data_IF_419526163799
#
_entry.id   IF_419526163799
#
_cell.length_a   1.000
_cell.length_b   1.000
_cell.length_c   1.000
_cell.angle_alpha   90.00
_cell.angle_beta   90.00
_cell.angle_gamma   90.00
#
_symmetry.space_group_name_H-M   'P 1'
#
loop_
_entity.id
_entity.type
_entity.pdbx_description
1 polymer ?
#
# COMPACT_ATOMS: atom_id res chain seq x y z
N UNK A 1 38.20 46.41 -13.62
CA UNK A 1 37.26 44.81 -14.00
C UNK A 1 36.51 44.35 -13.08
N UNK A 2 35.29 44.41 -13.19
CA UNK A 2 34.33 43.72 -12.20
C UNK A 2 33.84 42.10 -12.59
N UNK A 3 34.23 41.30 -11.79
CA UNK A 3 33.69 39.92 -12.39
C UNK A 3 32.18 40.03 -11.81
N UNK A 4 31.37 39.61 -12.70
CA UNK A 4 29.88 39.49 -12.34
C UNK A 4 30.13 37.46 -12.57
N UNK A 5 29.86 37.51 -11.20
CA UNK A 5 29.52 35.87 -11.17
C UNK A 5 27.89 35.58 -10.81
N UNK A 6 27.86 34.72 -12.59
CA UNK A 6 26.38 33.99 -12.65
C UNK A 6 26.25 33.11 -11.17
N UNK A 7 25.29 33.15 -10.49
CA UNK A 7 24.82 31.89 -9.25
C UNK A 7 23.70 31.16 -10.80
N UNK A 8 24.18 30.24 -10.97
CA UNK A 8 23.40 29.12 -11.18
C UNK A 8 22.37 28.72 -10.43
N UNK A 9 21.17 29.47 -10.51
CA UNK A 9 19.98 28.44 -9.86
C UNK A 9 19.57 27.37 -10.90
N UNK A 10 20.52 25.89 -9.99
CA UNK A 10 19.70 24.40 -10.54
C UNK A 10 18.73 24.64 -9.98
N UNK A 11 17.68 24.53 -10.98
CA UNK A 11 16.00 24.22 -10.16
C UNK A 11 16.54 22.70 -10.24
N UNK A 12 15.51 22.40 -9.02
CA UNK A 12 15.57 21.20 -8.09
C UNK A 12 14.39 20.70 -8.76
N UNK A 13 15.17 19.58 -9.61
CA UNK A 13 14.04 18.92 -10.57
C UNK A 13 13.32 17.90 -9.44
N UNK A 14 11.71 18.24 -9.51
CA UNK A 14 10.93 17.87 -8.59
C UNK A 14 11.06 16.19 -8.08
N UNK A 15 11.79 15.41 -7.07
CA UNK A 15 11.73 13.91 -7.47
C UNK A 15 10.68 13.48 -7.65
N UNK A 16 11.19 12.15 -8.67
CA UNK A 16 9.98 11.55 -9.41
C UNK A 16 8.98 11.13 -7.96
N UNK A 17 8.39 10.61 -8.44
CA UNK A 17 7.04 10.16 -7.06
C UNK A 17 6.16 9.32 -8.15
N UNK A 18 5.38 8.22 -6.85
CA UNK A 18 3.79 6.98 -7.67
C UNK A 18 3.14 7.79 -6.67
N UNK A 19 2.02 8.52 -7.08
CA UNK A 19 0.92 8.95 -6.25
C UNK A 19 -0.04 7.76 -6.12
N UNK A 20 -0.91 7.14 -4.74
CA UNK A 20 -1.72 6.14 -5.10
C UNK A 20 -2.80 6.86 -4.09
N UNK A 21 -4.13 7.29 -4.32
CA UNK A 21 -5.15 7.45 -3.96
C UNK A 21 -5.87 7.27 -3.74
N UNK A 22 -7.45 6.82 -3.17
CA UNK A 22 -8.51 6.19 -3.49
C UNK A 22 -9.70 6.77 -2.04
N UNK A 23 -11.17 6.94 -2.00
CA UNK A 23 -12.04 7.03 -1.09
C UNK A 23 -11.98 5.40 -0.59
N UNK A 24 -11.68 5.50 0.85
CA UNK A 24 -12.07 4.34 1.80
C UNK A 24 -13.08 4.91 2.50
N UNK A 25 -14.24 3.69 2.32
CA UNK A 25 -15.65 3.83 3.22
C UNK A 25 -15.41 2.32 4.25
N UNK A 26 -15.73 3.40 5.31
CA UNK A 26 -15.42 2.55 6.38
C UNK A 26 -16.82 1.51 6.54
N UNK A 27 -16.65 0.01 6.50
CA UNK A 27 -17.83 -0.68 6.39
C UNK A 27 -18.20 -0.91 7.99
N UNK A 28 -19.35 -0.94 8.39
CA UNK A 28 -19.96 -1.15 9.28
C UNK A 28 -20.58 -2.48 9.80
N UNK A 29 -20.34 -3.57 11.11
CA UNK A 29 -20.43 -4.48 11.46
C UNK A 29 -19.39 -5.66 12.22
N UNK A 30 -19.68 -6.93 12.27
CA UNK A 30 -18.48 -7.48 13.55
C UNK A 30 -17.25 -7.46 12.63
N UNK A 31 -17.09 -7.12 11.09
CA UNK A 31 -15.64 -7.71 10.89
C UNK A 31 -14.98 -6.00 10.87
N UNK A 32 -13.63 -6.57 10.69
CA UNK A 32 -12.41 -5.73 10.58
C UNK A 32 -12.13 -5.11 8.76
N UNK A 33 -12.30 -4.16 8.89
CA UNK A 33 -11.83 -2.98 7.74
C UNK A 33 -10.12 -3.02 7.52
N UNK A 34 -9.91 -4.09 6.17
CA UNK A 34 -8.04 -4.04 6.51
C UNK A 34 -7.71 -3.69 5.03
N UNK A 35 -6.63 -3.05 4.79
CA UNK A 35 -6.16 -3.13 3.53
C UNK A 35 -4.76 -2.85 3.78
N UNK A 36 -3.82 -2.78 2.31
CA UNK A 36 -2.49 -2.56 1.98
C UNK A 36 -2.34 -2.23 0.90
N UNK A 37 -1.11 -1.15 0.88
CA UNK A 37 -0.60 -0.44 -0.50
C UNK A 37 0.95 -1.14 -0.33
N UNK A 38 1.14 -1.75 -1.55
CA UNK A 38 2.38 -2.33 -1.80
C UNK A 38 3.05 -1.96 -3.24
N UNK A 39 4.40 -2.29 -3.87
CA UNK A 39 5.29 -2.03 -5.12
C UNK A 39 5.73 -3.42 -4.92
N UNK A 40 6.02 -3.84 -6.15
CA UNK A 40 6.15 -5.05 -6.80
C UNK A 40 7.53 -5.06 -7.91
N UNK A 41 8.18 -5.44 -7.78
CA UNK A 41 9.13 -5.57 -9.19
C UNK A 41 8.59 -6.53 -9.85
N UNK A 42 9.30 -6.70 -11.13
CA UNK A 42 8.89 -7.31 -12.46
C UNK A 42 8.93 -9.19 -12.25
N UNK A 43 9.82 -9.37 -11.37
CA UNK A 43 9.70 -10.86 -10.68
C UNK A 43 8.67 -11.02 -9.47
N UNK A 44 8.22 -10.42 -9.13
CA UNK A 44 6.81 -10.41 -8.17
C UNK A 44 7.50 -10.60 -6.67
N UNK A 45 8.17 -9.99 -6.33
CA UNK A 45 8.99 -9.66 -5.18
C UNK A 45 8.72 -8.32 -4.66
N UNK A 46 8.42 -8.15 -3.70
CA UNK A 46 7.75 -6.83 -2.98
C UNK A 46 9.14 -6.02 -2.53
N UNK A 47 8.96 -4.81 -2.96
CA UNK A 47 10.05 -3.78 -3.06
C UNK A 47 9.45 -3.02 -2.03
N UNK A 48 8.33 -2.43 -1.65
CA UNK A 48 8.20 -1.74 -0.79
C UNK A 48 6.85 -2.02 -0.25
N UNK A 49 6.32 -2.31 0.61
CA UNK A 49 4.82 -1.77 1.50
C UNK A 49 5.01 -0.18 1.99
N UNK A 50 4.09 0.50 1.53
CA UNK A 50 4.01 1.57 1.48
C UNK A 50 3.11 2.08 2.88
N UNK A 51 2.26 0.93 3.12
CA UNK A 51 1.26 0.72 4.30
C UNK A 51 0.77 -0.80 4.19
N UNK A 52 -0.06 -0.92 5.34
CA UNK A 52 -0.79 -1.81 6.23
C UNK A 52 -1.60 -1.83 7.12
N UNK A 53 -2.84 -2.40 7.48
CA UNK A 53 -3.95 -1.95 8.52
C UNK A 53 -2.89 -2.77 9.88
N UNK A 54 -2.98 -2.08 11.45
CA UNK A 54 -2.83 -2.83 12.14
C UNK A 54 -3.15 -4.25 12.39
N UNK A 55 -4.41 -4.14 12.65
CA UNK A 55 -4.90 -5.83 13.01
C UNK A 55 -4.55 -6.76 11.80
N UNK A 56 -4.01 -6.55 11.06
CA UNK A 56 -3.91 -7.58 9.66
C UNK A 56 -2.15 -7.71 9.92
N UNK A 57 -1.50 -6.99 10.38
CA UNK A 57 -0.06 -7.12 11.07
C UNK A 57 0.13 -7.60 12.64
N UNK A 58 -0.35 -7.05 13.36
CA UNK A 58 -0.10 -6.91 14.97
C UNK A 58 -1.63 -7.84 15.76
N UNK A 59 -2.47 -8.09 14.79
CA UNK A 59 -3.77 -8.64 15.70
C UNK A 59 -4.48 -8.27 16.71
N UNK A 60 -5.66 -8.65 17.34
CA UNK A 60 -6.34 -7.61 18.69
C UNK A 60 -5.34 -8.25 19.77
N UNK A 61 -5.61 -7.12 20.28
CA UNK A 61 -5.22 -7.43 21.76
C UNK A 61 -6.49 -7.75 22.70
N UNK A 62 -6.76 -8.75 23.55
CA UNK A 62 -7.56 -9.03 24.49
C UNK A 62 -7.18 -8.74 25.57
N UNK A 63 -8.00 -8.35 26.54
CA UNK A 63 -8.12 -7.85 28.01
C UNK A 63 -6.64 -9.14 29.26
N UNK A 64 -6.44 -8.69 29.55
CA UNK A 64 -4.80 -10.00 30.15
C UNK A 64 -4.19 -10.55 29.32
N UNK A 65 -4.54 -10.39 27.33
CA UNK A 65 -3.55 -11.36 26.39
C UNK A 65 -2.78 -10.50 25.60
N UNK A 66 -1.50 -10.81 25.38
CA UNK A 66 -1.02 -9.91 24.11
C UNK A 66 -1.60 -9.99 22.83
N UNK A 67 -1.29 -9.09 21.99
CA UNK A 67 -1.40 -8.98 20.69
C UNK A 67 -1.24 -9.89 20.06
N UNK A 68 -1.86 -10.81 19.50
CA UNK A 68 -1.21 -11.72 18.07
C UNK A 68 -1.77 -11.27 16.77
N UNK A 69 -0.24 -11.89 16.17
CA UNK A 69 -0.16 -11.36 14.56
C UNK A 69 -1.36 -11.95 14.22
N UNK A 70 -2.02 -10.83 13.37
CA UNK A 70 -3.27 -11.17 12.74
C UNK A 70 -3.34 -12.00 11.27
N UNK A 71 -1.72 -11.64 10.74
CA UNK A 71 -2.03 -12.73 9.51
C UNK A 71 -1.97 -13.78 9.85
N UNK A 72 -1.59 -14.46 10.93
CA UNK A 72 -1.23 -15.61 11.64
C UNK A 72 -2.97 -16.51 12.34
N UNK A 73 -3.54 -15.82 12.54
CA UNK A 73 -5.35 -15.92 13.26
C UNK A 73 -5.93 -15.66 12.12
N UNK A 74 -5.81 -14.64 11.13
CA UNK A 74 -6.81 -14.25 9.78
C UNK A 74 -6.06 -14.23 8.70
N UNK A 75 -6.04 -14.96 8.55
CA UNK A 75 -4.71 -15.47 7.29
C UNK A 75 -6.13 -14.92 5.59
N UNK A 76 -7.14 -14.75 6.00
CA UNK A 76 -7.90 -13.90 5.11
C UNK A 76 -8.11 -12.50 5.17
N UNK A 77 -6.91 -11.24 6.09
CA UNK A 77 -7.06 -10.14 5.92
C UNK A 77 -5.82 -10.05 5.37
N UNK A 78 -5.80 -9.08 3.75
CA UNK A 78 -4.70 -8.63 2.70
C UNK A 78 -4.68 -10.05 2.62
N UNK A 79 -4.68 -11.34 1.98
CA UNK A 79 -3.89 -12.78 1.83
C UNK A 79 -3.48 -12.18 0.83
N UNK A 80 -3.33 -11.29 -0.17
CA UNK A 80 -2.39 -11.23 -1.51
C UNK A 80 -0.99 -10.56 -1.04
N UNK A 81 -0.78 -9.61 -0.25
CA UNK A 81 -0.05 -8.99 0.62
C UNK A 81 0.68 -9.68 1.65
N UNK A 82 0.11 -10.63 2.21
CA UNK A 82 0.69 -11.53 3.33
C UNK A 82 1.44 -12.86 2.62
N UNK A 83 1.02 -13.15 1.95
CA UNK A 83 1.66 -14.09 0.58
C UNK A 83 2.80 -13.46 0.27
N UNK A 84 2.87 -12.63 -0.47
CA UNK A 84 3.94 -11.54 -1.30
C UNK A 84 5.11 -11.47 -0.51
N UNK A 85 5.19 -10.81 1.22
CA UNK A 85 5.92 -10.34 2.16
C UNK A 85 6.73 -11.61 2.95
N UNK A 86 5.35 -12.93 2.46
CA UNK A 86 6.15 -13.77 3.62
C UNK A 86 6.06 -12.87 4.67
N UNK A 87 4.93 -13.07 5.53
CA UNK A 87 4.58 -11.80 6.69
C UNK A 87 5.06 -12.51 8.10
N UNK A 88 4.94 -13.89 8.34
CA UNK A 88 4.97 -14.48 9.26
C UNK A 88 6.90 -14.57 9.12
N UNK A 89 7.11 -14.16 8.16
CA UNK A 89 8.91 -14.42 8.50
C UNK A 89 9.36 -12.88 8.75
N UNK A 90 8.33 -12.10 9.18
CA UNK A 90 9.20 -10.78 9.15
C UNK A 90 9.31 -10.44 10.93
N UNK A 91 10.17 -9.75 10.96
CA UNK A 91 10.24 -9.17 12.25
C UNK A 91 9.18 -8.34 13.07
N UNK A 92 9.23 -7.76 14.60
CA UNK A 92 7.97 -6.92 14.79
C UNK A 92 8.84 -5.31 14.14
N UNK A 93 10.05 -5.67 14.19
CA UNK A 93 10.45 -4.08 13.99
C UNK A 93 9.51 -3.82 12.48
N UNK A 94 10.39 -4.94 12.00
CA UNK A 94 9.92 -4.47 10.14
C UNK A 94 8.40 -4.54 9.60
N UNK A 95 7.73 -4.90 10.96
CA UNK A 95 5.90 -4.84 10.28
C UNK A 95 5.89 -3.67 10.92
N UNK A 96 6.42 -3.01 12.16
CA UNK A 96 5.64 -1.84 12.62
C UNK A 96 6.30 -0.44 11.64
N UNK A 97 7.88 -0.47 10.84
CA UNK A 97 8.13 0.28 9.55
C UNK A 97 7.15 0.75 9.23
N UNK A 98 6.19 0.08 8.53
CA UNK A 98 4.97 0.15 7.66
C UNK A 98 3.37 -0.05 8.25
N UNK A 99 3.38 -0.32 9.23
CA UNK A 99 2.02 -0.77 10.00
C UNK A 99 1.22 0.40 10.41
N UNK A 100 -0.01 0.87 9.56
CA UNK A 100 -0.82 2.00 10.29
C UNK A 100 -1.81 1.60 10.73
N UNK A 101 -2.57 2.43 11.86
CA UNK A 101 -3.92 2.15 11.93
C UNK A 101 -5.11 1.95 10.81
N UNK A 102 -6.07 1.51 11.35
CA UNK A 102 -7.32 1.71 10.46
C UNK A 102 -7.97 3.00 10.49
N UNK A 103 -8.10 3.69 9.45
CA UNK A 103 -9.27 5.01 10.01
C UNK A 103 -10.26 4.65 10.73
N UNK A 104 -10.39 5.43 11.33
CA UNK A 104 -11.72 6.10 12.42
C UNK A 104 -12.68 5.96 11.49
N UNK A 105 -12.66 6.75 10.18
CA UNK A 105 -13.99 7.57 9.64
C UNK A 105 -13.12 6.99 8.25
N UNK A 106 -15.05 7.08 7.29
CA UNK A 106 -14.60 7.00 5.76
C UNK A 106 -13.31 8.55 5.64
N UNK A 107 -12.86 8.24 4.21
CA UNK A 107 -12.57 9.62 3.65
C UNK A 107 -11.15 8.94 2.65
N UNK A 108 -10.69 9.94 2.34
CA UNK A 108 -9.78 9.75 1.10
C UNK A 108 -7.85 9.46 1.89
N UNK A 109 -7.81 8.51 1.30
CA UNK A 109 -6.54 8.01 1.69
C UNK A 109 -5.49 8.50 0.74
N UNK A 110 -4.11 8.44 0.76
CA UNK A 110 -3.28 8.85 -0.06
C UNK A 110 -1.84 8.72 0.24
N UNK A 111 -1.28 7.64 -0.81
CA UNK A 111 -0.01 7.07 -0.19
C UNK A 111 0.99 7.48 -1.49
N UNK A 112 2.64 8.06 -1.22
CA UNK A 112 3.45 8.24 -2.18
C UNK A 112 4.97 7.46 -2.08
N UNK A 113 4.78 6.98 -3.02
CA UNK A 113 6.39 5.71 -3.72
C UNK A 113 7.85 6.69 -3.93
N UNK A 114 8.32 6.97 -3.38
CA UNK A 114 9.58 8.10 -3.62
C UNK A 114 10.35 6.81 -4.79
N UNK A 115 10.50 5.54 -5.21
CA UNK A 115 11.00 5.21 -6.16
C UNK A 115 12.19 4.66 -5.20
N UNK A 116 11.96 3.86 -3.76
CA UNK A 116 13.16 3.97 -3.10
C UNK A 116 12.69 2.04 -2.40
N UNK A 117 13.51 1.26 -2.22
CA UNK A 117 12.70 -0.04 -1.03
C UNK A 117 12.64 0.21 0.28
N UNK A 118 12.49 -1.16 0.90
CA UNK A 118 12.20 -0.74 2.39
C UNK A 118 13.29 -0.34 2.83
N UNK A 119 14.46 -0.37 2.51
CA UNK A 119 15.76 0.14 3.45
C UNK A 119 16.40 1.78 2.81
N UNK A 120 15.04 2.25 2.10
CA UNK A 120 15.10 3.50 1.63
C UNK A 120 16.43 3.56 0.67
N UNK A 121 16.53 2.44 -0.30
CA UNK A 121 17.82 2.38 -1.25
C UNK A 121 17.31 3.09 -2.38
N UNK A 122 17.52 3.66 -3.46
CA UNK A 122 16.90 3.48 -4.73
C UNK A 122 17.15 2.40 -5.58
N UNK A 123 15.55 2.61 -6.37
CA UNK A 123 15.14 0.95 -6.97
C UNK A 123 15.88 1.25 -8.15
N UNK A 124 16.34 -0.17 -8.66
CA UNK A 124 16.65 0.01 -10.24
C UNK A 124 15.83 0.34 -11.53
N UNK A 125 16.05 0.95 -12.56
CA UNK A 125 15.30 0.91 -13.55
C UNK A 125 14.61 0.25 -14.37
N UNK A 126 13.28 -0.35 -14.56
CA UNK A 126 12.54 -1.55 -14.88
C UNK A 126 11.08 -1.11 -14.73
N UNK A 127 10.33 -2.33 -14.38
CA UNK A 127 9.06 -2.27 -14.60
C UNK A 127 8.59 -2.49 -12.90
N UNK A 128 7.46 -2.12 -12.70
CA UNK A 128 7.05 -2.38 -11.56
C UNK A 128 5.43 -2.78 -11.44
N UNK A 129 5.03 -2.96 -10.36
CA UNK A 129 3.31 -3.38 -10.10
C UNK A 129 3.07 -2.74 -8.54
N UNK A 130 2.31 -1.86 -8.84
CA UNK A 130 1.47 -1.26 -7.51
C UNK A 130 0.38 -1.93 -7.61
N UNK A 131 0.20 -2.34 -5.90
CA UNK A 131 -0.88 -2.62 -5.73
C UNK A 131 -1.60 -1.68 -4.42
N UNK A 132 -2.96 -1.95 -4.45
CA UNK A 132 -3.91 -1.78 -3.15
C UNK A 132 -4.88 -3.15 -3.10
N UNK A 133 -4.51 -3.83 -1.79
CA UNK A 133 -5.78 -4.72 -1.85
C UNK A 133 -6.92 -4.23 -0.10
N UNK A 134 -8.13 -4.02 -0.19
CA UNK A 134 -8.78 -3.99 0.68
C UNK A 134 -9.68 -5.65 1.12
N UNK A 135 -9.92 -5.79 2.67
CA UNK A 135 -10.58 -6.66 2.84
C UNK A 135 -11.76 -6.42 4.10
N UNK A 136 -12.63 -7.23 3.96
CA UNK A 136 -13.71 -7.14 5.34
C UNK A 136 -14.15 -8.17 5.48
N UNK A 137 -14.06 -8.76 6.66
CA UNK A 137 -13.88 -10.36 7.10
C UNK A 137 -13.14 -11.41 5.86
N UNK A 138 -13.82 -12.19 6.05
CA UNK A 138 -13.61 -13.51 4.82
C UNK A 138 -14.22 -13.27 3.32
N UNK A 139 -15.20 -11.86 3.67
CA UNK A 139 -16.14 -11.79 2.42
C UNK A 139 -15.71 -10.41 1.88
N UNK A 140 -15.35 -10.51 0.62
CA UNK A 140 -14.83 -9.15 -0.39
C UNK A 140 -13.99 -9.20 0.10
N UNK A 141 -13.07 -9.13 -1.02
CA UNK A 141 -11.43 -8.72 -1.52
C UNK A 141 -11.45 -7.86 -2.37
N UNK A 142 -11.31 -6.99 -2.65
CA UNK A 142 -11.03 -6.01 -3.58
C UNK A 142 -9.41 -5.84 -3.64
N UNK A 143 -9.17 -5.99 -4.66
CA UNK A 143 -7.41 -5.66 -5.41
C UNK A 143 -7.53 -4.43 -6.63
N UNK A 144 -7.01 -3.80 -6.41
CA UNK A 144 -6.64 -3.50 -7.67
C UNK A 144 -5.10 -3.14 -7.83
N UNK A 145 -4.50 -3.38 -8.98
CA UNK A 145 -3.10 -3.56 -9.14
C UNK A 145 -3.16 -2.85 -10.99
N UNK A 146 -1.55 -1.92 -10.75
CA UNK A 146 -1.33 -1.07 -11.74
C UNK A 146 0.01 -1.21 -12.05
N UNK A 147 0.57 -1.94 -13.43
CA UNK A 147 1.87 -1.76 -14.42
C UNK A 147 2.39 -1.06 -14.59
N UNK A 148 3.34 -0.17 -14.57
CA UNK A 148 4.22 0.83 -14.69
C UNK A 148 5.38 0.22 -14.96
N UNK A 149 6.64 1.47 -15.61
CA UNK A 149 7.77 1.20 -16.21
C UNK A 149 8.29 2.85 -15.01
N UNK A 150 9.63 2.85 -15.12
CA UNK A 150 10.15 3.85 -14.10
C UNK A 150 10.22 5.27 -15.21
N UNK A 151 10.04 4.71 -16.17
CA UNK A 151 9.87 6.05 -17.21
C UNK A 151 9.01 6.59 -17.71
N UNK A 152 7.62 6.15 -16.89
CA UNK A 152 6.56 6.22 -17.53
C UNK A 152 6.16 7.82 -16.46
N UNK A 153 5.05 8.77 -16.85
CA UNK A 153 4.52 9.53 -16.47
C UNK A 153 2.79 9.88 -16.18
N UNK A 154 2.32 10.18 -15.62
CA UNK A 154 1.15 10.20 -15.69
C UNK A 154 0.00 9.35 -14.97
N UNK A 155 -1.24 9.05 -15.47
CA UNK A 155 -1.71 8.29 -14.87
C UNK A 155 -1.83 7.12 -15.21
N UNK A 156 -1.83 6.32 -14.45
CA UNK A 156 -1.80 5.04 -14.62
C UNK A 156 -3.59 3.97 -14.47
N UNK A 157 -3.09 2.71 -15.73
CA UNK A 157 -4.43 2.22 -15.91
C UNK A 157 -4.59 1.17 -14.83
N UNK A 158 -5.28 1.20 -13.80
CA UNK A 158 -5.76 0.13 -12.90
C UNK A 158 -6.34 -1.16 -13.13
N UNK A 159 -6.46 -2.01 -13.15
CA UNK A 159 -7.37 -3.36 -13.29
C UNK A 159 -7.93 -3.53 -11.65
N UNK A 160 -9.17 -3.44 -11.41
CA UNK A 160 -9.92 -3.91 -10.28
C UNK A 160 -10.07 -5.30 -10.43
N UNK A 161 -10.23 -6.27 -9.56
CA UNK A 161 -10.49 -7.60 -9.07
C UNK A 161 -11.47 -7.70 -7.88
N UNK A 162 -12.46 -8.65 -7.73
CA UNK A 162 -12.98 -8.37 -6.92
C UNK A 162 -13.55 -9.93 -6.60
N UNK A 163 -13.38 -10.85 -5.07
CA UNK A 163 -13.17 -12.36 -4.72
C UNK A 163 -14.25 -11.86 -3.54
N UNK A 164 -15.73 -12.64 -3.89
CA UNK A 164 -16.77 -12.76 -3.02
C UNK A 164 -18.08 -13.20 -3.68
N UNK A 165 -18.91 -13.82 -2.71
CA UNK A 165 -19.87 -14.47 -3.06
C UNK A 165 -21.07 -13.83 -2.86
N UNK A 166 -20.38 -12.71 -3.01
CA UNK A 166 -21.85 -11.62 -2.79
C UNK A 166 -21.31 -10.44 -2.81
N UNK A 167 -21.53 -9.48 -3.47
CA UNK A 167 -20.62 -7.89 -3.68
C UNK A 167 -20.92 -7.33 -2.62
N UNK A 168 -20.52 -7.92 -0.86
CA UNK A 168 -20.34 -7.32 0.63
C UNK A 168 -19.41 -6.79 0.28
N UNK A 169 -19.29 -5.28 0.94
CA UNK A 169 -18.09 -4.43 1.14
C UNK A 169 -17.16 -3.95 -0.37
N UNK A 170 -17.85 -4.30 -1.67
CA UNK A 170 -17.20 -3.70 -2.64
C UNK A 170 -17.45 -2.58 -2.98
N UNK A 171 -17.75 -1.50 -2.48
CA UNK A 171 -17.59 0.03 -1.76
C UNK A 171 -16.64 0.23 -1.17
N UNK A 172 -15.90 -0.24 -0.18
CA UNK A 172 -14.93 -0.32 1.14
C UNK A 172 -13.92 0.83 0.43
N UNK A 173 -13.47 0.22 -0.87
CA UNK A 173 -12.51 0.81 -1.70
C UNK A 173 -12.86 1.45 -3.15
N UNK A 174 -12.73 2.86 -3.10
CA UNK A 174 -13.56 3.32 -4.56
C UNK A 174 -12.96 4.51 -4.83
N UNK A 175 -13.01 4.90 -6.46
CA UNK A 175 -12.50 6.55 -6.89
C UNK A 175 -10.65 6.09 -7.15
N UNK A 176 -10.23 4.90 -7.25
CA UNK A 176 -8.51 4.75 -6.87
C UNK A 176 -8.38 5.22 -8.28
N UNK A 177 -6.92 5.95 -7.73
CA UNK A 177 -6.31 6.64 -8.80
C UNK A 177 -4.50 6.42 -8.47
N UNK A 178 -3.72 5.61 -9.36
CA UNK A 178 -2.28 6.07 -8.99
C UNK A 178 -1.86 6.96 -10.53
N UNK A 179 -0.85 7.92 -10.09
CA UNK A 179 -0.05 8.52 -10.93
C UNK A 179 0.91 9.21 -10.69
N UNK A 180 2.17 8.85 -11.79
CA UNK A 180 3.06 9.39 -11.60
C UNK A 180 3.81 10.75 -12.14
N UNK A 181 4.46 11.20 -11.41
CA UNK A 181 4.83 12.67 -10.91
C UNK A 181 5.84 13.02 -11.47
#
# INVERSE_FOLDING_TARGET
MSAFTLAFCAGRQAAKELEISFNYTKQSGPGSNQYAVWIENEAGAVVKTLFVTAFTTKGRARAGQPAQRGYTFRPTCVPTWVKAVKAESLSDAQLDAFTGATPASSGVQTFTWDFTDQDGKAVPAGNYKVYLQATYLNEGIVTYCGEFSTKDTGPLALKETFEADEQRNKDMISQVKAELR
#
